data_IF_560666732458
#
_entry.id   IF_560666732458
#
_cell.length_a   1.000
_cell.length_b   1.000
_cell.length_c   1.000
_cell.angle_alpha   90.00
_cell.angle_beta   90.00
_cell.angle_gamma   90.00
#
_symmetry.space_group_name_H-M   'P 1'
#
loop_
_entity.id
_entity.type
_entity.pdbx_description
1 polymer ?
#
# COMPACT_ATOMS: atom_id res chain seq x y z
N UNK A 1 -42.79 -24.28 32.36
CA UNK A 1 -42.05 -23.09 32.33
C UNK A 1 -40.96 -22.91 32.29
N UNK A 2 -39.86 -23.42 33.04
CA UNK A 2 -38.79 -23.43 33.58
C UNK A 2 -37.65 -24.29 32.13
N UNK A 3 -38.46 -25.00 31.69
CA UNK A 3 -37.56 -25.62 30.35
C UNK A 3 -37.52 -25.00 29.17
N UNK A 4 -38.63 -24.41 28.90
CA UNK A 4 -38.80 -23.16 28.13
C UNK A 4 -38.04 -21.85 28.19
N UNK A 5 -37.57 -21.95 29.33
CA UNK A 5 -36.49 -20.76 30.04
C UNK A 5 -34.92 -20.80 29.98
N UNK A 6 -34.55 -22.56 29.91
CA UNK A 6 -33.44 -22.94 30.20
C UNK A 6 -33.06 -23.09 28.58
N UNK A 7 -34.04 -23.06 27.49
CA UNK A 7 -33.95 -23.61 26.02
C UNK A 7 -33.56 -22.24 25.42
N UNK A 8 -33.94 -21.22 25.90
CA UNK A 8 -33.76 -20.07 25.47
C UNK A 8 -32.65 -19.13 25.71
N UNK A 9 -32.25 -19.45 26.97
CA UNK A 9 -30.82 -19.40 27.64
C UNK A 9 -29.61 -19.18 26.99
N UNK A 10 -29.89 -21.14 26.44
CA UNK A 10 -28.63 -21.49 25.62
C UNK A 10 -28.37 -21.08 24.12
N UNK A 11 -30.30 -20.65 23.48
CA UNK A 11 -29.73 -20.33 21.53
C UNK A 11 -29.06 -18.90 22.38
N UNK A 12 -29.52 -18.08 23.42
CA UNK A 12 -29.00 -17.00 23.04
C UNK A 12 -27.06 -16.86 23.73
N UNK A 13 -26.71 -17.71 24.33
CA UNK A 13 -25.25 -18.23 24.69
C UNK A 13 -24.53 -18.27 23.18
N UNK A 14 -25.18 -19.44 22.42
CA UNK A 14 -24.60 -19.80 21.23
C UNK A 14 -24.31 -18.89 20.82
N UNK A 15 -25.46 -17.68 20.24
CA UNK A 15 -26.04 -16.78 19.21
C UNK A 15 -24.33 -15.86 19.58
N UNK A 16 -24.27 -15.89 21.05
CA UNK A 16 -23.25 -14.60 21.65
C UNK A 16 -21.84 -14.83 20.92
N UNK A 17 -21.50 -16.36 21.35
CA UNK A 17 -20.29 -17.30 21.46
C UNK A 17 -20.05 -16.85 19.86
N UNK A 18 -21.16 -17.32 18.85
CA UNK A 18 -20.71 -17.51 17.66
C UNK A 18 -20.83 -16.13 16.68
N UNK A 19 -21.13 -14.98 17.29
CA UNK A 19 -21.10 -13.68 16.79
C UNK A 19 -19.69 -13.12 17.36
N UNK A 20 -19.20 -13.41 18.76
CA UNK A 20 -17.91 -13.51 18.64
C UNK A 20 -16.81 -14.07 18.21
N UNK A 21 -16.82 -15.14 18.06
CA UNK A 21 -16.30 -15.89 17.18
C UNK A 21 -16.15 -15.66 15.58
N UNK A 22 -16.72 -15.26 15.20
CA UNK A 22 -17.00 -14.52 13.49
C UNK A 22 -15.86 -12.98 13.51
N UNK A 23 -16.31 -12.29 14.42
CA UNK A 23 -15.45 -11.32 15.01
C UNK A 23 -14.50 -11.40 15.43
N UNK A 24 -13.68 -12.07 15.97
CA UNK A 24 -12.31 -12.36 16.24
C UNK A 24 -11.70 -12.98 15.22
N UNK A 25 -12.41 -13.64 14.15
CA UNK A 25 -12.01 -14.34 12.99
C UNK A 25 -11.50 -12.93 11.74
N UNK A 26 -12.52 -11.98 11.34
CA UNK A 26 -12.55 -10.62 11.09
C UNK A 26 -11.26 -10.32 11.11
N UNK A 27 -11.30 -9.99 12.82
CA UNK A 27 -10.27 -9.14 13.06
C UNK A 27 -8.39 -9.76 13.09
N UNK A 28 -8.40 -10.94 13.00
CA UNK A 28 -7.54 -11.97 12.46
C UNK A 28 -6.71 -11.49 11.06
N UNK A 29 -7.98 -11.67 10.27
CA UNK A 29 -8.00 -11.69 8.56
C UNK A 29 -7.51 -9.77 7.94
N UNK A 30 -8.13 -8.79 9.19
CA UNK A 30 -7.87 -7.48 9.16
C UNK A 30 -6.14 -7.35 9.59
N UNK A 31 -5.75 -7.98 10.44
CA UNK A 31 -4.44 -8.16 10.95
C UNK A 31 -3.25 -8.59 10.08
N UNK A 32 -3.85 -9.02 8.66
CA UNK A 32 -2.81 -9.67 8.11
C UNK A 32 -2.95 -8.81 6.28
N UNK A 33 -1.64 -8.87 6.13
CA UNK A 33 -1.13 -7.89 4.50
C UNK A 33 -0.49 -8.25 4.40
N UNK A 34 -0.42 -8.17 2.92
CA UNK A 34 0.62 -9.05 2.06
C UNK A 34 0.98 -8.10 1.25
N UNK A 35 2.87 -8.00 0.90
CA UNK A 35 3.21 -6.97 0.17
C UNK A 35 3.97 -8.08 -1.21
N UNK A 36 3.85 -8.00 -2.47
CA UNK A 36 4.05 -8.54 -3.20
C UNK A 36 5.66 -8.53 -3.29
N UNK A 37 6.22 -10.04 -4.27
CA UNK A 37 7.33 -9.68 -4.63
C UNK A 37 8.75 -8.29 -5.43
N UNK A 38 7.57 -7.89 -6.16
CA UNK A 38 7.84 -6.36 -6.40
C UNK A 38 7.46 -5.20 -5.39
N UNK A 39 7.13 -5.52 -4.21
CA UNK A 39 6.73 -4.65 -3.63
C UNK A 39 7.25 -4.22 -2.45
N UNK A 40 7.29 -3.33 -1.87
CA UNK A 40 7.83 -2.57 -0.05
C UNK A 40 6.46 -2.08 0.24
N UNK A 41 6.60 -1.97 1.20
CA UNK A 41 5.53 -1.35 2.36
C UNK A 41 5.97 -0.45 3.16
N UNK A 42 6.13 0.36 3.72
CA UNK A 42 6.03 1.08 5.26
C UNK A 42 4.50 1.43 5.78
N UNK A 43 5.08 0.62 6.71
CA UNK A 43 3.25 0.49 8.01
C UNK A 43 3.23 1.64 8.18
N UNK A 44 1.86 2.03 7.78
CA UNK A 44 0.63 2.90 8.35
C UNK A 44 0.35 2.96 9.63
N UNK A 45 -0.13 3.48 10.07
CA UNK A 45 -1.04 3.64 11.68
C UNK A 45 -1.96 4.13 11.21
N UNK A 46 -2.92 3.77 11.49
CA UNK A 46 -4.61 4.57 10.86
C UNK A 46 -4.50 5.39 12.01
N UNK A 47 -4.67 4.81 13.11
CA UNK A 47 -5.08 5.10 14.77
C UNK A 47 -3.94 6.32 15.07
N UNK A 48 -2.67 6.39 14.90
CA UNK A 48 -1.73 7.59 15.52
C UNK A 48 -1.02 8.28 14.31
N UNK A 49 -1.82 8.05 12.69
CA UNK A 49 -1.56 8.97 11.80
C UNK A 49 0.31 9.46 11.65
N UNK A 50 0.70 7.82 12.28
CA UNK A 50 2.29 7.75 11.65
C UNK A 50 2.75 6.86 10.98
N UNK A 51 4.27 6.68 10.45
CA UNK A 51 4.44 5.75 9.58
C UNK A 51 6.03 5.31 10.23
N UNK A 52 6.21 3.84 10.13
CA UNK A 52 7.75 3.23 10.74
C UNK A 52 8.26 3.84 10.13
N UNK A 53 9.84 4.17 10.82
CA UNK A 53 11.27 3.90 10.15
C UNK A 53 11.61 2.44 9.46
N UNK A 54 10.65 1.74 9.27
CA UNK A 54 10.99 0.78 8.69
C UNK A 54 10.49 -0.01 7.71
N UNK A 55 11.14 -0.38 6.46
CA UNK A 55 10.87 -0.75 5.22
C UNK A 55 10.44 -2.37 4.97
N UNK A 56 9.40 -3.02 4.88
CA UNK A 56 8.62 -4.44 5.42
C UNK A 56 9.09 -4.52 3.87
N UNK A 57 9.44 -5.78 3.35
CA UNK A 57 9.62 -6.87 2.16
C UNK A 57 8.55 -7.75 1.94
N UNK A 58 8.47 -7.86 1.06
CA UNK A 58 7.77 -8.98 0.30
C UNK A 58 7.06 -10.02 1.61
N UNK A 59 5.63 -10.51 0.86
CA UNK A 59 5.40 -11.40 1.68
C UNK A 59 4.54 -11.57 2.99
N UNK A 60 3.77 -12.20 3.56
CA UNK A 60 2.97 -12.03 4.35
C UNK A 60 3.10 -11.40 5.63
N UNK A 61 2.75 -10.45 5.93
CA UNK A 61 3.46 -9.49 7.42
C UNK A 61 2.08 -9.25 8.29
N UNK A 62 2.33 -9.67 9.46
CA UNK A 62 1.43 -9.47 10.54
C UNK A 62 1.75 -8.11 11.08
N UNK A 63 0.40 -7.14 10.36
CA UNK A 63 0.96 -5.58 11.04
C UNK A 63 -0.60 -5.26 12.13
N UNK A 64 -1.40 -5.68 12.50
CA UNK A 64 -2.14 -5.52 13.56
C UNK A 64 -3.07 -4.82 13.03
N UNK A 65 -4.37 -4.86 13.63
CA UNK A 65 -5.59 -3.82 13.17
C UNK A 65 -5.35 -2.49 13.17
N UNK A 66 -5.85 -1.78 12.57
CA UNK A 66 -6.10 -0.86 11.47
C UNK A 66 -4.38 0.01 11.21
N UNK A 67 -4.12 -0.97 10.80
CA UNK A 67 -2.60 -0.93 9.68
C UNK A 67 -2.41 -1.35 8.10
N UNK A 68 -2.12 -0.61 7.93
CA UNK A 68 -2.05 -0.69 6.20
C UNK A 68 -0.78 -0.59 5.68
N UNK A 69 -0.43 -0.87 4.67
CA UNK A 69 1.28 -0.66 4.27
C UNK A 69 0.84 0.54 2.79
N UNK A 70 1.57 1.64 3.15
CA UNK A 70 1.93 2.20 2.14
C UNK A 70 2.61 1.81 1.33
N UNK A 71 2.47 1.25 -0.39
CA UNK A 71 3.00 0.18 -0.80
C UNK A 71 3.77 0.64 -1.82
N UNK A 72 5.13 0.43 -2.19
CA UNK A 72 6.03 1.42 -3.03
C UNK A 72 6.70 0.05 -4.25
N UNK A 73 6.18 0.77 -5.20
CA UNK A 73 7.18 -0.61 -6.36
C UNK A 73 8.46 -0.42 -6.25
N UNK A 74 9.07 -1.38 -5.96
CA UNK A 74 10.78 -1.36 -6.53
C UNK A 74 10.94 -2.28 -8.24
N UNK A 75 10.08 -2.50 -9.11
CA UNK A 75 10.11 -2.53 -10.24
C UNK A 75 11.06 -1.76 -10.81
N UNK A 76 11.59 -2.11 -12.09
CA UNK A 76 12.48 -1.19 -13.14
C UNK A 76 11.10 -0.40 -13.47
N UNK A 77 10.91 0.97 -13.63
CA UNK A 77 10.34 1.75 -14.27
C UNK A 77 10.86 2.61 -15.22
N UNK A 78 10.05 2.46 -16.27
CA UNK A 78 10.50 3.46 -17.28
C UNK A 78 9.69 4.87 -17.56
N UNK A 79 9.88 6.12 -17.81
CA UNK A 79 9.22 7.15 -18.11
C UNK A 79 9.89 7.65 -19.78
N UNK A 80 9.14 7.71 -20.48
CA UNK A 80 9.19 7.94 -21.82
C UNK A 80 8.65 9.49 -22.38
N UNK A 81 9.34 9.94 -23.03
CA UNK A 81 9.30 11.27 -23.19
C UNK A 81 9.11 11.15 -25.18
N UNK A 82 8.22 10.56 -26.07
CA UNK A 82 8.06 10.55 -27.23
C UNK A 82 6.88 11.04 -27.89
N UNK A 83 6.57 10.89 -28.99
CA UNK A 83 5.17 11.38 -29.85
C UNK A 83 4.60 10.00 -29.78
N UNK A 84 4.78 8.71 -29.15
CA UNK A 84 4.18 7.88 -29.14
C UNK A 84 3.11 7.62 -28.61
N UNK A 85 1.66 6.77 -28.92
CA UNK A 85 0.83 7.25 -28.02
C UNK A 85 0.45 6.07 -27.16
N UNK A 86 1.24 5.73 -26.62
CA UNK A 86 1.56 4.98 -25.09
C UNK A 86 2.83 5.39 -24.52
N UNK A 87 3.64 6.72 -24.57
CA UNK A 87 4.23 7.49 -23.97
C UNK A 87 3.57 7.83 -22.80
N UNK A 88 4.50 7.74 -21.61
CA UNK A 88 4.32 8.17 -20.47
C UNK A 88 4.02 9.67 -20.45
N UNK A 89 5.04 10.34 -20.80
CA UNK A 89 4.57 12.28 -21.15
C UNK A 89 5.23 12.34 -22.25
N UNK A 90 4.67 13.91 -22.80
CA UNK A 90 4.84 14.58 -24.47
C UNK A 90 6.56 14.64 -24.31
N UNK A 91 6.53 14.85 -25.62
CA UNK A 91 7.82 15.32 -25.77
C UNK A 91 8.39 16.49 -24.95
N UNK A 92 10.06 16.67 -24.79
CA UNK A 92 10.32 17.59 -23.99
C UNK A 92 10.50 18.90 -24.87
N UNK A 93 9.99 19.96 -24.88
CA UNK A 93 10.22 21.10 -25.50
C UNK A 93 11.39 22.08 -24.93
N UNK A 94 12.15 22.15 -25.87
CA UNK A 94 13.27 22.62 -25.19
C UNK A 94 13.91 23.91 -25.97
N UNK A 95 14.39 24.74 -26.34
CA UNK A 95 15.50 25.95 -26.96
C UNK A 95 16.97 25.57 -26.22
N UNK A 96 17.46 25.74 -28.07
CA UNK A 96 19.15 25.79 -27.82
C UNK A 96 19.32 27.39 -27.40
N UNK A 97 20.84 27.16 -26.69
CA UNK A 97 21.25 28.57 -26.40
C UNK A 97 21.25 29.70 -27.50
N UNK A 98 21.35 29.48 -28.92
CA UNK A 98 20.70 30.64 -29.99
C UNK A 98 19.73 30.67 -30.54
N UNK A 99 18.69 30.08 -29.76
CA UNK A 99 17.22 30.30 -30.13
C UNK A 99 16.63 29.07 -30.98
N UNK A 100 17.01 28.18 -30.73
CA UNK A 100 16.36 27.25 -32.03
C UNK A 100 15.59 26.34 -31.15
N UNK A 101 14.40 26.29 -31.52
CA UNK A 101 12.99 25.50 -30.74
C UNK A 101 13.85 23.70 -30.71
N UNK A 102 13.85 22.67 -30.04
CA UNK A 102 14.00 21.15 -30.33
C UNK A 102 12.80 20.95 -29.60
N UNK A 103 12.55 19.90 -29.82
CA UNK A 103 11.58 18.52 -29.47
C UNK A 103 12.63 17.30 -29.31
N UNK A 104 12.94 16.88 -28.06
CA UNK A 104 13.63 15.77 -27.99
C UNK A 104 12.62 14.33 -26.80
N UNK A 105 12.98 13.47 -28.06
CA UNK A 105 12.21 12.45 -27.49
C UNK A 105 13.52 11.47 -26.45
N UNK A 106 13.07 11.50 -25.43
CA UNK A 106 14.18 10.99 -24.02
C UNK A 106 13.39 9.74 -23.41
N UNK A 107 13.93 9.01 -23.36
CA UNK A 107 13.52 7.83 -21.97
C UNK A 107 14.73 7.73 -21.03
N UNK A 108 14.23 7.14 -19.84
CA UNK A 108 15.07 6.91 -18.32
C UNK A 108 14.46 5.87 -17.80
N UNK A 109 15.08 4.90 -16.93
CA UNK A 109 14.76 4.18 -16.08
C UNK A 109 15.59 3.79 -15.17
N UNK A 110 14.17 4.08 -13.78
CA UNK A 110 14.86 4.26 -12.61
C UNK A 110 14.22 3.06 -11.54
N UNK A 111 14.41 2.82 -10.22
CA UNK A 111 14.19 1.78 -9.55
C UNK A 111 13.95 2.68 -8.66
N UNK A 112 13.35 2.11 -7.17
CA UNK A 112 13.57 2.88 -5.92
C UNK A 112 14.30 1.96 -5.37
N UNK A 113 14.94 2.98 -4.29
CA UNK A 113 16.21 2.04 -3.46
C UNK A 113 15.12 2.01 -1.73
N UNK A 114 14.92 0.58 -1.71
CA UNK A 114 14.41 0.04 -0.43
C UNK A 114 15.34 0.84 0.99
N UNK A 115 16.20 0.65 0.85
CA UNK A 115 16.82 1.71 2.21
C UNK A 115 16.19 2.65 2.41
N UNK A 116 15.66 3.75 1.19
CA UNK A 116 15.57 5.07 1.16
C UNK A 116 13.99 5.54 0.88
N UNK A 117 13.25 4.23 1.27
CA UNK A 117 11.79 4.32 0.75
C UNK A 117 11.37 5.48 2.49
N UNK A 118 11.72 5.29 3.58
CA UNK A 118 10.87 6.51 4.53
C UNK A 118 11.21 8.02 4.10
N UNK A 119 12.72 7.77 3.79
CA UNK A 119 12.98 9.41 3.43
C UNK A 119 12.34 9.93 2.50
N UNK A 120 11.83 9.08 1.33
CA UNK A 120 11.00 9.56 0.19
C UNK A 120 10.01 10.13 0.39
N UNK A 121 9.05 9.08 1.44
CA UNK A 121 7.70 9.53 1.78
C UNK A 121 7.96 10.53 2.67
N UNK A 122 9.14 10.78 3.55
CA UNK A 122 8.78 11.78 4.56
C UNK A 122 9.03 13.00 3.78
N UNK A 123 9.79 13.18 2.34
CA UNK A 123 10.11 14.06 1.66
C UNK A 123 9.13 15.07 0.79
N UNK A 124 8.93 13.48 -0.02
CA UNK A 124 8.09 14.59 -1.12
C UNK A 124 6.20 13.56 -0.66
N UNK A 125 5.91 13.12 0.58
CA UNK A 125 4.67 12.55 1.37
C UNK A 125 4.52 11.47 0.35
N UNK A 126 3.13 11.17 0.33
CA UNK A 126 2.00 10.29 -0.69
C UNK A 126 2.10 10.81 -2.09
N UNK A 127 2.65 10.43 -3.17
CA UNK A 127 2.32 10.99 -4.23
C UNK A 127 1.28 9.65 -4.89
#
# INVERSE_FOLDING_TARGET
IFENKMSRSLVIVCSIVSLAALVVIILIACSISVLSYTEVGLNYSSWFKTVEDKTYEHGIQFIGLGHSFQRYDIKLNTIEFSKASDATLPMIKCRTNDGLELDLEASFQYRVQKDKIFSIYTNYGTQ
#
